data_IF_412733553415
#
_entry.id   IF_412733553415
#
_cell.length_a   1.000
_cell.length_b   1.000
_cell.length_c   1.000
_cell.angle_alpha   90.00
_cell.angle_beta   90.00
_cell.angle_gamma   90.00
#
_symmetry.space_group_name_H-M   'P 1'
#
loop_
_entity.id
_entity.type
_entity.pdbx_description
1 polymer ?
#
# COMPACT_ATOMS: atom_id res chain seq x y z
N UNK A 1 50.94 -12.60 67.13
CA UNK A 1 50.49 -14.06 67.64
C UNK A 1 49.26 -14.59 66.80
N UNK A 2 48.64 -15.74 65.84
CA UNK A 2 47.72 -16.16 65.27
C UNK A 2 48.04 -15.03 63.74
N UNK A 3 48.33 -16.02 62.83
CA UNK A 3 48.72 -17.18 62.02
C UNK A 3 47.08 -17.23 61.06
N UNK A 4 47.64 -17.59 60.00
CA UNK A 4 46.80 -18.18 58.85
C UNK A 4 45.86 -17.82 57.82
N UNK A 5 45.82 -17.13 56.20
CA UNK A 5 46.28 -18.29 55.47
C UNK A 5 44.72 -18.74 54.67
N UNK A 6 43.99 -18.01 53.75
CA UNK A 6 43.99 -19.07 52.55
C UNK A 6 43.70 -17.99 51.25
N UNK A 7 44.57 -18.42 50.25
CA UNK A 7 44.42 -19.32 49.21
C UNK A 7 43.34 -19.51 48.60
N UNK A 8 43.14 -19.16 47.49
CA UNK A 8 43.27 -19.77 46.15
C UNK A 8 42.98 -19.47 44.54
N UNK A 9 43.62 -19.09 43.90
CA UNK A 9 43.27 -19.76 42.01
C UNK A 9 42.45 -19.37 41.44
N UNK A 10 42.90 -19.26 40.32
CA UNK A 10 44.21 -19.15 39.64
C UNK A 10 43.63 -18.54 37.67
N UNK A 11 44.57 -18.23 37.03
CA UNK A 11 45.24 -18.98 36.11
C UNK A 11 44.26 -18.98 35.01
N UNK A 12 43.45 -18.61 33.97
CA UNK A 12 44.37 -18.86 32.51
C UNK A 12 43.66 -18.12 31.42
N UNK A 13 43.64 -17.40 30.17
CA UNK A 13 45.17 -17.77 29.60
C UNK A 13 45.14 -16.37 28.25
N UNK A 14 46.17 -16.00 27.71
CA UNK A 14 46.35 -15.38 26.65
C UNK A 14 45.77 -15.54 25.40
N UNK A 15 45.06 -14.99 24.75
CA UNK A 15 44.56 -15.42 23.29
C UNK A 15 44.92 -14.04 22.41
N UNK A 16 46.11 -13.65 22.60
CA UNK A 16 46.57 -13.00 21.31
C UNK A 16 46.27 -13.59 20.18
N UNK A 17 45.47 -13.29 19.22
CA UNK A 17 45.24 -12.65 17.72
C UNK A 17 45.72 -11.77 17.61
N UNK A 18 46.29 -11.58 16.54
CA UNK A 18 47.03 -10.73 15.51
C UNK A 18 46.18 -11.01 14.41
N UNK A 19 45.69 -10.51 13.48
CA UNK A 19 45.47 -10.71 12.16
C UNK A 19 44.44 -9.77 11.78
N UNK A 20 44.80 -8.19 10.77
CA UNK A 20 44.04 -7.71 10.06
C UNK A 20 43.21 -6.56 10.62
N UNK A 21 43.99 -5.71 10.65
CA UNK A 21 43.10 -4.05 10.39
C UNK A 21 42.18 -4.01 10.43
N UNK A 22 41.64 -2.75 11.71
CA UNK A 22 40.29 -2.10 12.06
C UNK A 22 40.13 -2.18 13.71
N UNK A 23 41.25 -0.95 13.93
CA UNK A 23 40.51 0.05 15.17
C UNK A 23 39.49 0.02 15.78
N UNK A 24 38.46 -1.18 16.34
CA UNK A 24 37.59 -1.15 17.01
C UNK A 24 38.08 -1.14 18.61
N UNK A 25 38.75 0.59 18.87
CA UNK A 25 38.65 0.73 20.45
C UNK A 25 37.74 0.36 20.90
N UNK A 26 37.33 -0.99 21.70
CA UNK A 26 36.19 -0.84 22.84
C UNK A 26 36.55 -0.11 24.07
N UNK A 27 35.87 1.14 23.83
CA UNK A 27 35.96 1.99 24.80
C UNK A 27 35.21 1.98 25.96
N UNK A 28 35.65 1.49 27.18
CA UNK A 28 34.65 1.29 28.51
C UNK A 28 33.72 2.15 28.65
N UNK A 29 32.70 2.08 28.97
CA UNK A 29 31.60 3.29 29.37
C UNK A 29 31.25 3.19 30.86
N UNK A 30 32.39 4.05 30.57
CA UNK A 30 32.15 4.11 32.28
C UNK A 30 31.10 5.75 32.43
N UNK A 31 30.73 6.60 31.56
CA UNK A 31 29.90 7.45 32.04
C UNK A 31 28.07 7.34 31.76
N UNK A 32 27.63 7.77 32.58
CA UNK A 32 25.81 7.52 32.44
C UNK A 32 25.22 8.35 31.63
N UNK A 33 25.87 9.65 30.90
CA UNK A 33 25.69 10.40 29.99
C UNK A 33 25.66 9.28 28.50
N UNK A 34 26.79 8.41 28.43
CA UNK A 34 26.89 7.42 27.27
C UNK A 34 25.69 6.50 27.19
N UNK A 35 25.19 6.08 28.69
CA UNK A 35 24.27 4.91 28.69
C UNK A 35 22.76 5.76 28.16
N UNK A 36 22.19 6.70 28.66
CA UNK A 36 21.40 7.06 28.18
C UNK A 36 21.46 7.64 26.56
N UNK A 37 22.57 7.86 26.08
CA UNK A 37 22.66 8.51 24.66
C UNK A 37 22.52 7.04 23.88
N UNK A 38 23.01 5.87 24.44
CA UNK A 38 23.17 4.76 23.70
C UNK A 38 21.63 4.19 23.91
N UNK A 39 20.81 4.37 25.34
CA UNK A 39 19.32 3.88 25.08
C UNK A 39 18.33 4.91 24.20
N UNK A 40 18.78 5.95 24.36
CA UNK A 40 17.69 6.84 22.91
C UNK A 40 18.26 6.23 21.64
N UNK A 41 19.16 6.16 21.28
CA UNK A 41 19.59 5.64 19.93
C UNK A 41 18.91 4.16 19.99
N UNK A 42 18.87 3.68 20.52
CA UNK A 42 18.17 1.84 20.56
C UNK A 42 16.99 1.74 20.73
N UNK A 43 16.08 2.51 21.55
CA UNK A 43 14.82 2.91 21.68
C UNK A 43 14.38 3.91 20.31
N UNK A 44 15.17 4.53 19.44
CA UNK A 44 14.66 5.38 18.63
C UNK A 44 15.55 4.68 17.28
N UNK A 45 15.63 3.44 17.25
CA UNK A 45 15.95 2.25 16.69
C UNK A 45 14.40 0.91 16.73
N UNK A 46 14.29 0.78 17.83
CA UNK A 46 13.47 -0.03 18.30
C UNK A 46 11.70 0.65 17.59
N UNK A 47 11.29 2.01 18.08
CA UNK A 47 10.48 2.62 17.49
C UNK A 47 10.13 2.69 16.11
N UNK A 48 11.81 2.60 15.25
CA UNK A 48 11.87 3.30 13.50
C UNK A 48 11.42 1.51 13.24
N UNK A 49 12.05 0.05 13.61
CA UNK A 49 11.79 -1.07 13.39
C UNK A 49 9.93 -1.65 13.46
N UNK A 50 9.78 -1.04 14.67
CA UNK A 50 8.02 -1.33 14.67
C UNK A 50 7.09 -0.55 13.93
N UNK A 51 7.54 1.12 13.01
CA UNK A 51 7.06 1.02 12.28
C UNK A 51 7.39 1.03 10.72
N UNK A 52 8.25 0.12 10.56
CA UNK A 52 8.41 -0.56 9.60
C UNK A 52 7.77 -2.03 9.23
N UNK A 53 7.37 -2.53 9.97
CA UNK A 53 6.62 -3.78 10.15
C UNK A 53 5.30 -3.52 8.86
N UNK A 54 5.02 -2.38 8.53
CA UNK A 54 3.80 -2.06 7.41
C UNK A 54 4.05 -2.52 6.05
N UNK A 55 4.69 -2.73 5.60
CA UNK A 55 4.69 -3.61 4.00
C UNK A 55 5.56 -5.17 3.95
N UNK A 56 5.94 -6.00 4.36
CA UNK A 56 7.43 -7.13 4.63
C UNK A 56 6.44 -7.90 5.39
N UNK A 57 6.13 -8.61 6.39
CA UNK A 57 5.97 -9.62 6.88
C UNK A 57 4.79 -10.91 6.64
N UNK A 58 4.01 -10.55 5.15
CA UNK A 58 3.26 -11.20 3.94
C UNK A 58 4.41 -12.10 2.90
N UNK A 59 4.92 -12.19 3.16
CA UNK A 59 5.82 -12.67 1.79
C UNK A 59 6.84 -13.39 1.99
N UNK A 60 6.41 -13.76 3.94
CA UNK A 60 7.91 -15.13 3.99
C UNK A 60 7.08 -16.20 5.25
N UNK A 61 5.86 -16.04 5.25
CA UNK A 61 5.26 -16.62 6.49
C UNK A 61 3.85 -17.74 5.90
N UNK A 62 4.55 -18.46 4.98
CA UNK A 62 3.18 -19.86 4.71
C UNK A 62 2.68 -20.86 5.13
N UNK A 63 1.58 -20.35 6.05
CA UNK A 63 0.81 -21.82 6.08
C UNK A 63 -0.17 -20.98 6.79
N UNK A 64 0.31 -20.04 8.30
CA UNK A 64 -0.70 -19.62 9.15
C UNK A 64 -1.80 -18.62 9.22
N UNK A 65 -1.60 -17.65 8.35
CA UNK A 65 -1.95 -16.38 7.95
C UNK A 65 -3.34 -16.72 6.74
N UNK A 66 -3.32 -17.58 6.00
CA UNK A 66 -3.66 -17.85 4.88
C UNK A 66 -5.50 -17.76 5.34
N UNK A 67 -5.82 -17.92 6.23
CA UNK A 67 -7.79 -18.68 6.49
C UNK A 67 -8.50 -17.35 6.74
N UNK A 68 -7.93 -16.07 6.65
CA UNK A 68 -8.32 -14.81 7.11
C UNK A 68 -8.63 -13.83 5.93
N UNK A 69 -8.32 -13.66 4.94
CA UNK A 69 -8.37 -12.73 3.67
C UNK A 69 -9.01 -13.42 2.48
N UNK A 70 -9.34 -14.84 2.17
CA UNK A 70 -9.40 -15.18 0.67
C UNK A 70 -11.00 -15.27 0.35
N UNK A 71 -12.25 -15.15 1.44
CA UNK A 71 -13.32 -16.07 1.28
C UNK A 71 -14.59 -15.08 0.42
N UNK A 72 -13.72 -13.33 0.13
CA UNK A 72 -15.13 -12.90 -0.57
C UNK A 72 -14.84 -12.19 -1.60
N UNK A 73 -13.78 -12.10 -2.31
CA UNK A 73 -13.36 -11.02 -3.72
C UNK A 73 -13.87 -12.55 -4.92
N UNK A 74 -14.73 -12.13 -5.90
CA UNK A 74 -14.93 -12.66 -7.09
C UNK A 74 -13.68 -12.72 -7.98
N UNK A 75 -12.44 -12.14 -7.49
CA UNK A 75 -11.22 -12.19 -8.57
C UNK A 75 -10.63 -13.42 -7.98
N UNK A 76 -9.63 -14.31 -8.76
CA UNK A 76 -8.47 -15.27 -8.25
C UNK A 76 -7.30 -14.13 -7.64
N UNK A 77 -6.90 -14.94 -6.97
CA UNK A 77 -5.76 -14.46 -6.31
C UNK A 77 -4.74 -13.95 -7.48
N UNK A 78 -4.27 -15.05 -8.66
CA UNK A 78 -3.58 -14.68 -9.85
C UNK A 78 -4.18 -13.00 -10.49
N UNK A 79 -5.38 -12.58 -10.10
CA UNK A 79 -5.93 -11.53 -11.02
C UNK A 79 -5.30 -11.18 -10.07
N UNK A 80 -5.41 -10.51 -8.95
CA UNK A 80 -4.71 -9.56 -8.31
C UNK A 80 -3.29 -9.41 -8.00
N UNK A 81 -2.53 -10.32 -8.25
CA UNK A 81 -1.13 -10.23 -8.88
C UNK A 81 -0.63 -9.55 -9.65
N UNK A 82 -1.52 -10.10 -11.16
CA UNK A 82 -1.65 -9.43 -12.36
C UNK A 82 -1.84 -8.05 -12.28
N UNK A 83 -2.96 -7.42 -11.61
CA UNK A 83 -3.39 -6.48 -11.56
C UNK A 83 -1.58 -5.07 -10.76
N UNK A 84 -1.34 -6.06 -9.74
CA UNK A 84 -0.46 -5.18 -9.01
C UNK A 84 1.06 -5.22 -10.22
N UNK A 85 1.18 -6.16 -11.04
CA UNK A 85 1.91 -6.30 -11.68
C UNK A 85 2.29 -5.46 -12.86
N UNK A 86 0.92 -5.17 -13.28
CA UNK A 86 0.50 -4.40 -14.85
C UNK A 86 0.42 -2.53 -13.96
N UNK A 87 0.21 -2.80 -12.69
CA UNK A 87 0.25 -1.42 -11.99
C UNK A 87 1.69 -0.68 -12.00
N UNK A 88 3.07 -1.61 -11.35
CA UNK A 88 4.26 -1.97 -10.91
C UNK A 88 4.61 -1.59 -12.74
N UNK A 89 4.40 -1.92 -13.74
CA UNK A 89 4.83 -1.94 -14.98
C UNK A 89 4.15 -0.82 -15.65
N UNK A 90 2.97 0.00 -15.69
CA UNK A 90 2.83 1.24 -16.49
C UNK A 90 3.23 2.16 -15.76
N UNK A 91 3.17 2.39 -14.16
CA UNK A 91 4.06 3.17 -13.68
C UNK A 91 5.93 3.43 -14.27
N UNK A 92 6.25 2.32 -14.35
CA UNK A 92 7.70 1.92 -14.36
C UNK A 92 7.62 2.45 -15.93
N UNK A 93 6.81 1.93 -16.88
CA UNK A 93 7.13 2.86 -18.17
C UNK A 93 6.85 4.08 -18.78
N UNK A 94 5.80 4.78 -17.27
CA UNK A 94 5.55 6.40 -17.42
C UNK A 94 7.14 6.75 -17.07
N UNK A 95 7.47 6.22 -15.47
CA UNK A 95 8.64 7.22 -14.99
C UNK A 95 9.71 7.01 -15.56
N UNK A 96 10.43 5.86 -17.19
CA UNK A 96 11.13 5.79 -17.70
C UNK A 96 11.52 6.71 -18.78
N UNK A 97 10.44 7.42 -18.93
CA UNK A 97 10.34 9.03 -19.58
C UNK A 97 10.38 10.12 -18.89
N UNK A 98 11.56 10.35 -18.96
CA UNK A 98 11.74 11.93 -17.73
C UNK A 98 11.05 12.99 -18.71
N UNK A 99 10.91 13.17 -19.26
CA UNK A 99 9.80 14.37 -19.85
C UNK A 99 8.34 14.10 -19.35
N UNK A 100 7.96 13.02 -18.66
CA UNK A 100 7.05 12.77 -18.42
C UNK A 100 6.92 12.60 -17.11
N UNK A 101 7.63 12.15 -16.55
CA UNK A 101 8.03 12.04 -15.08
C UNK A 101 8.35 13.00 -14.33
N UNK A 102 8.75 13.89 -15.18
CA UNK A 102 9.36 15.62 -14.56
C UNK A 102 8.04 16.56 -14.72
N UNK A 103 7.34 16.69 -15.76
CA UNK A 103 6.08 16.79 -16.13
C UNK A 103 4.68 16.80 -15.53
N UNK A 104 4.92 15.87 -14.58
CA UNK A 104 3.56 14.90 -13.79
C UNK A 104 3.66 14.07 -12.88
N UNK A 105 2.46 13.82 -12.12
CA UNK A 105 2.44 13.33 -10.99
C UNK A 105 1.31 12.28 -11.20
N UNK A 106 1.38 11.08 -11.58
CA UNK A 106 0.57 9.87 -12.40
C UNK A 106 0.66 8.99 -10.79
N UNK A 107 -1.24 8.85 -10.56
CA UNK A 107 -0.95 7.75 -10.02
C UNK A 107 -1.86 6.19 -10.77
N UNK A 108 -0.91 5.30 -10.72
CA UNK A 108 -1.57 4.31 -11.80
C UNK A 108 -2.37 3.15 -10.50
N UNK A 109 -3.50 2.48 -11.21
CA UNK A 109 -4.67 2.11 -10.19
C UNK A 109 -5.53 0.82 -11.58
N UNK A 110 -4.87 -0.38 -11.05
CA UNK A 110 -5.03 -1.67 -11.98
C UNK A 110 -6.43 -2.55 -11.45
N UNK A 111 -7.46 -2.37 -12.00
CA UNK A 111 -8.17 -3.62 -11.82
C UNK A 111 -8.78 -4.38 -13.14
N UNK A 112 -8.42 -5.59 -12.77
CA UNK A 112 -8.79 -6.70 -13.93
C UNK A 112 -8.51 -6.45 -15.42
N UNK A 113 -7.32 -6.02 -15.18
CA UNK A 113 -6.22 -5.23 -16.64
C UNK A 113 -7.52 -3.92 -17.23
N UNK A 114 -8.02 -3.22 -16.76
CA UNK A 114 -8.44 -2.27 -16.87
C UNK A 114 -7.42 -1.19 -15.94
N UNK A 115 -6.82 -0.14 -16.49
CA UNK A 115 -5.63 0.56 -15.77
C UNK A 115 -6.42 2.25 -15.45
N UNK A 116 -6.98 3.11 -14.55
CA UNK A 116 -7.09 4.19 -14.34
C UNK A 116 -5.89 5.06 -14.17
N UNK A 117 -5.73 5.99 -14.93
CA UNK A 117 -4.97 6.78 -14.50
C UNK A 117 -5.07 8.23 -13.71
N UNK A 118 -4.93 8.63 -12.40
CA UNK A 118 -5.43 9.34 -11.55
C UNK A 118 -4.12 10.72 -11.26
N UNK A 119 -4.89 11.34 -10.97
CA UNK A 119 -3.48 12.59 -10.23
C UNK A 119 -2.82 13.83 -11.64
N UNK A 120 -2.13 14.34 -11.81
CA UNK A 120 -1.81 15.60 -12.75
C UNK A 120 -0.76 15.38 -14.04
N UNK A 121 -1.24 16.14 -14.75
CA UNK A 121 0.01 16.39 -16.38
C UNK A 121 0.28 17.97 -16.00
N UNK A 122 1.36 18.67 -16.84
CA UNK A 122 0.97 19.97 -16.95
C UNK A 122 0.76 20.79 -18.12
N UNK A 123 0.07 19.86 -18.87
CA UNK A 123 -0.46 19.85 -20.11
C UNK A 123 -1.21 18.70 -21.06
N UNK A 124 -2.39 19.12 -21.95
CA UNK A 124 -2.66 17.76 -22.67
C UNK A 124 -1.97 16.96 -23.36
N UNK A 125 -0.75 17.63 -23.77
CA UNK A 125 0.35 16.83 -24.74
C UNK A 125 0.61 16.06 -23.93
N UNK A 126 1.51 16.32 -22.64
CA UNK A 126 2.00 15.50 -21.02
C UNK A 126 0.88 13.54 -21.22
N UNK A 127 -0.26 14.72 -20.72
CA UNK A 127 -1.72 14.05 -20.52
C UNK A 127 -2.05 12.45 -21.87
N UNK A 128 -2.00 13.03 -23.08
CA UNK A 128 -1.74 11.86 -24.21
C UNK A 128 -0.20 11.19 -24.22
N UNK A 129 0.44 11.78 -23.84
CA UNK A 129 1.54 10.86 -24.38
C UNK A 129 1.60 9.96 -23.05
N UNK A 130 1.10 10.44 -21.68
CA UNK A 130 0.87 9.21 -20.64
C UNK A 130 -0.19 7.86 -20.90
N UNK A 131 -1.24 8.22 -21.69
CA UNK A 131 -1.94 7.70 -22.18
C UNK A 131 -1.91 6.45 -22.59
N UNK A 132 -1.06 7.03 -23.59
CA UNK A 132 -0.43 6.03 -25.01
C UNK A 132 0.58 4.89 -24.74
N UNK A 133 1.51 5.76 -24.20
CA UNK A 133 2.39 4.83 -22.87
C UNK A 133 1.78 3.28 -22.58
N UNK A 134 0.97 4.13 -21.18
CA UNK A 134 -0.15 3.26 -20.44
C UNK A 134 -0.52 1.97 -21.19
N UNK A 135 -1.31 2.52 -22.95
CA UNK A 135 -1.88 1.48 -23.63
C UNK A 135 -0.80 0.81 -24.43
N UNK A 136 0.52 0.95 -24.22
CA UNK A 136 1.60 0.20 -24.77
C UNK A 136 2.24 -0.84 -24.15
N UNK A 137 1.41 -0.93 -22.86
CA UNK A 137 2.34 -1.93 -21.91
C UNK A 137 1.26 -3.19 -21.95
N UNK A 138 1.97 -4.69 -22.48
CA UNK A 138 1.35 -5.65 -22.46
C UNK A 138 0.59 -5.97 -21.02
N UNK A 139 -0.46 -6.60 -21.17
CA UNK A 139 -1.68 -6.92 -20.40
C UNK A 139 -2.92 -5.46 -20.14
N UNK A 140 -2.74 -4.70 -20.86
CA UNK A 140 -3.85 -3.28 -20.24
C UNK A 140 -4.41 -3.74 -21.64
N UNK A 141 -6.15 -3.55 -20.47
CA UNK A 141 -7.27 -4.02 -21.52
C UNK A 141 -7.84 -2.39 -21.89
N UNK A 142 -7.44 -1.87 -21.30
CA UNK A 142 -8.45 -0.84 -20.99
C UNK A 142 -7.30 0.35 -20.60
N UNK A 143 -7.74 1.45 -20.89
CA UNK A 143 -7.41 2.83 -19.80
C UNK A 143 -8.00 3.65 -20.34
N UNK A 144 -8.60 4.44 -18.29
CA UNK A 144 -9.48 5.21 -17.81
C UNK A 144 -8.64 6.30 -17.86
N UNK A 145 -8.59 7.33 -18.68
CA UNK A 145 -7.88 8.62 -18.39
C UNK A 145 -8.53 9.77 -17.72
N UNK A 146 -8.32 9.58 -16.00
CA UNK A 146 -8.38 10.86 -15.32
C UNK A 146 -7.34 11.85 -15.01
N UNK A 147 -6.38 12.20 -15.40
CA UNK A 147 -5.51 13.18 -15.07
C UNK A 147 -5.93 14.38 -15.21
N UNK A 148 -5.99 15.58 -14.11
CA UNK A 148 -6.22 16.51 -14.45
C UNK A 148 -5.04 17.65 -15.18
N UNK A 149 -5.02 18.59 -15.52
CA UNK A 149 -4.29 19.49 -16.20
C UNK A 149 -3.94 20.58 -14.60
N UNK A 150 -2.98 20.43 -14.32
CA UNK A 150 -2.91 21.65 -13.46
C UNK A 150 -1.57 20.83 -12.79
N UNK A 151 -1.35 21.92 -11.55
CA UNK A 151 -0.16 21.74 -10.52
C UNK A 151 -0.17 20.83 -9.31
N UNK A 152 0.90 19.45 -9.28
CA UNK A 152 0.32 18.59 -8.12
C UNK A 152 -0.18 18.85 -7.15
N UNK A 153 -0.80 18.10 -6.74
CA UNK A 153 -1.11 18.25 -5.69
C UNK A 153 -0.06 18.45 -4.28
N UNK A 154 -0.69 19.45 -3.32
CA UNK A 154 -0.14 19.77 -2.48
C UNK A 154 -0.36 18.15 -1.03
N UNK A 155 0.63 18.35 -0.63
CA UNK A 155 0.42 17.46 0.93
C UNK A 155 -1.17 17.15 1.86
N UNK A 156 -1.09 18.49 1.91
CA UNK A 156 -2.55 18.79 2.75
C UNK A 156 -4.04 17.87 1.57
N UNK A 157 -4.09 18.63 0.41
CA UNK A 157 -4.97 18.27 -0.61
C UNK A 157 -5.00 16.50 -0.53
N UNK A 158 -3.87 16.07 -0.78
CA UNK A 158 -3.46 14.31 -1.04
C UNK A 158 -3.97 14.12 0.60
N UNK A 159 -3.79 14.61 1.58
CA UNK A 159 -4.49 13.89 2.47
C UNK A 159 -5.34 14.57 3.25
N UNK A 160 -6.10 15.46 2.52
CA UNK A 160 -7.29 15.49 2.46
C UNK A 160 -8.72 14.22 1.77
N UNK A 161 -8.18 13.95 0.26
CA UNK A 161 -8.45 12.68 -0.52
C UNK A 161 -8.17 11.47 0.49
N UNK A 162 -6.99 11.26 1.01
CA UNK A 162 -6.99 9.94 1.79
C UNK A 162 -7.63 9.86 2.97
N UNK A 163 -8.26 11.05 3.88
CA UNK A 163 -9.77 11.10 4.62
C UNK A 163 -11.03 10.60 3.94
N UNK A 164 -11.19 11.17 2.67
CA UNK A 164 -12.18 11.00 1.62
C UNK A 164 -12.71 9.85 1.22
N UNK A 165 -11.08 9.27 0.73
CA UNK A 165 -11.40 7.51 0.95
C UNK A 165 -11.57 6.72 1.83
N UNK A 166 -11.18 7.07 3.02
CA UNK A 166 -11.49 6.13 4.35
C UNK A 166 -13.08 6.39 4.28
N UNK A 167 -13.58 7.35 4.34
CA UNK A 167 -14.80 7.86 4.96
C UNK A 167 -16.03 7.29 3.70
N UNK A 168 -15.41 7.29 2.42
CA UNK A 168 -16.20 6.79 1.44
C UNK A 168 -16.29 5.00 1.72
N UNK A 169 -14.75 4.55 2.08
CA UNK A 169 -14.80 3.37 2.21
C UNK A 169 -15.60 2.48 3.62
N UNK A 170 -15.72 3.36 4.54
CA UNK A 170 -16.49 3.55 6.12
C UNK A 170 -18.17 3.70 5.18
N UNK A 171 -18.31 4.33 4.74
CA UNK A 171 -20.25 3.94 3.91
C UNK A 171 -20.49 2.99 3.86
N UNK A 172 -19.42 2.69 2.60
CA UNK A 172 -19.77 1.38 2.09
C UNK A 172 -20.29 0.27 2.94
N UNK A 173 -19.93 -0.04 3.98
CA UNK A 173 -20.15 -0.51 4.94
C UNK A 173 -21.68 -0.61 5.38
N UNK A 174 -21.98 0.48 5.11
CA UNK A 174 -23.50 1.02 5.33
C UNK A 174 -24.86 0.03 4.59
N UNK A 175 -24.03 -0.39 3.16
CA UNK A 175 -24.91 -1.33 2.88
C UNK A 175 -25.17 -2.26 3.14
N UNK A 176 -26.98 -2.70 3.13
CA UNK A 176 -27.68 -3.73 3.75
C UNK A 176 -28.28 -4.05 2.59
N UNK A 177 -27.37 -5.01 1.96
CA UNK A 177 -27.45 -5.74 0.12
C UNK A 177 -26.87 -7.00 0.46
N UNK A 178 -28.08 -8.54 0.67
CA UNK A 178 -28.05 -9.39 1.04
C UNK A 178 -26.48 -10.00 0.27
N UNK A 179 -25.57 -10.52 0.56
CA UNK A 179 -24.53 -10.66 -0.33
C UNK A 179 -23.32 -9.87 -0.23
N UNK A 180 -23.45 -8.72 -0.27
CA UNK A 180 -22.85 -7.27 -0.73
C UNK A 180 -21.67 -7.66 0.47
N UNK A 181 -20.26 -7.54 -0.26
CA UNK A 181 -19.22 -6.82 0.44
C UNK A 181 -18.79 -5.92 -0.45
N UNK A 182 -18.41 -4.83 0.88
CA UNK A 182 -17.42 -3.46 0.63
C UNK A 182 -16.02 -3.66 0.04
N UNK A 183 -15.63 -4.74 0.31
CA UNK A 183 -13.96 -4.86 -0.30
C UNK A 183 -14.06 -5.56 -1.53
N UNK A 184 -15.42 -5.87 -2.41
CA UNK A 184 -15.57 -6.29 -3.75
C UNK A 184 -15.11 -4.51 -4.41
N UNK A 185 -15.46 -3.18 -3.98
CA UNK A 185 -15.28 -1.87 -4.22
C UNK A 185 -13.83 -1.52 -4.29
N UNK A 186 -12.68 -0.91 -4.91
CA UNK A 186 -11.50 -0.30 -4.72
C UNK A 186 -12.30 0.97 -5.37
N UNK A 187 -11.73 1.84 -3.85
CA UNK A 187 -12.33 3.19 -4.07
C UNK A 187 -10.98 3.72 -4.03
N UNK A 188 -10.84 4.97 -5.02
CA UNK A 188 -9.96 5.68 -5.35
C UNK A 188 -10.68 7.33 -5.02
N UNK A 189 -9.61 7.94 -4.68
CA UNK A 189 -10.39 9.57 -4.72
C UNK A 189 -8.73 10.40 -5.06
N UNK A 190 -9.39 11.26 -5.60
CA UNK A 190 -8.32 12.12 -6.27
C UNK A 190 -8.61 13.53 -6.84
N UNK A 191 -7.81 14.93 -6.65
CA UNK A 191 -9.26 16.06 -6.47
C UNK A 191 -10.12 16.26 -5.93
N UNK A 192 -10.63 15.37 -4.86
CA UNK A 192 -12.05 14.97 -4.23
C UNK A 192 -13.15 14.79 -5.64
N UNK A 193 -12.66 14.10 -6.81
CA UNK A 193 -13.38 13.15 -7.23
C UNK A 193 -12.99 11.65 -6.66
N UNK A 194 -14.25 10.68 -6.35
CA UNK A 194 -14.34 9.48 -5.95
C UNK A 194 -14.79 8.42 -7.16
N UNK A 195 -13.68 7.73 -7.58
CA UNK A 195 -13.85 6.31 -8.64
C UNK A 195 -14.08 5.37 -7.50
N UNK A 196 -15.04 4.81 -8.11
CA UNK A 196 -15.66 3.27 -7.92
C UNK A 196 -15.14 2.64 -9.23
N UNK A 197 -14.58 1.13 -8.28
CA UNK A 197 -13.70 -0.12 -9.40
C UNK A 197 -14.61 -1.42 -8.58
N UNK A 198 -14.99 -2.43 -9.77
CA UNK A 198 -15.31 -3.24 -8.65
C UNK A 198 -16.37 -4.39 -9.86
N UNK A 199 -16.04 -5.74 -9.75
CA UNK A 199 -16.88 -6.38 -10.10
C UNK A 199 -18.53 -6.58 -9.63
N UNK A 200 -19.42 -6.12 -9.77
CA UNK A 200 -20.40 -5.57 -8.73
C UNK A 200 -21.65 -6.17 -9.86
N UNK A 201 -22.92 -6.40 -9.12
CA UNK A 201 -23.95 -6.29 -9.67
C UNK A 201 -24.72 -4.91 -10.18
N UNK A 202 -25.79 -4.62 -10.80
CA UNK A 202 -26.27 -3.56 -10.89
C UNK A 202 -26.47 -2.81 -9.53
N UNK A 203 -27.15 -3.95 -9.05
CA UNK A 203 -28.09 -3.59 -7.63
C UNK A 203 -27.18 -2.80 -7.00
N UNK A 204 -25.41 -3.92 -6.43
CA UNK A 204 -24.57 -3.70 -6.00
C UNK A 204 -23.97 -2.07 -6.49
N UNK A 205 -23.59 -1.77 -7.84
CA UNK A 205 -23.22 -0.67 -8.31
C UNK A 205 -23.85 1.04 -7.70
N UNK A 206 -25.23 -0.09 -8.22
CA UNK A 206 -26.03 1.69 -8.02
C UNK A 206 -26.03 1.91 -6.46
N UNK A 207 -26.59 1.05 -5.18
CA UNK A 207 -26.16 1.10 -3.96
C UNK A 207 -24.38 1.89 -3.38
N UNK A 208 -23.76 1.42 -4.12
CA UNK A 208 -22.05 2.10 -3.98
C UNK A 208 -22.37 3.14 -4.23
N UNK A 209 -23.02 3.53 -6.01
CA UNK A 209 -22.79 4.94 -6.01
C UNK A 209 -23.41 5.69 -5.47
N UNK A 210 -24.70 5.66 -5.14
CA UNK A 210 -26.06 6.25 -4.00
C UNK A 210 -24.98 6.97 -2.45
N UNK A 211 -24.61 5.79 -2.08
CA UNK A 211 -23.71 6.03 -0.58
C UNK A 211 -22.43 6.33 -0.94
N UNK A 212 -21.78 6.35 -1.79
CA UNK A 212 -20.44 7.52 -2.37
C UNK A 212 -21.28 8.83 -2.30
N UNK A 213 -21.56 8.91 -2.86
CA UNK A 213 -22.35 10.41 -3.42
C UNK A 213 -22.63 11.02 -2.24
N UNK A 214 -23.37 10.30 -1.15
CA UNK A 214 -23.90 11.46 -0.15
C UNK A 214 -22.67 11.57 1.22
N UNK A 215 -21.51 11.16 0.91
CA UNK A 215 -20.49 11.50 1.65
C UNK A 215 -19.76 13.08 1.76
N UNK A 216 -19.84 13.56 2.81
CA UNK A 216 -19.89 14.93 2.49
C UNK A 216 -17.85 15.31 2.37
N UNK A 217 -18.07 15.95 1.28
CA UNK A 217 -16.89 16.39 0.02
C UNK A 217 -16.36 16.07 -0.57
N UNK A 218 -17.10 14.65 -0.69
CA UNK A 218 -16.62 13.89 -2.76
C UNK A 218 -17.56 15.25 -3.42
N UNK A 219 -16.85 15.56 -4.16
CA UNK A 219 -17.58 16.45 -5.63
C UNK A 219 -18.21 15.53 -6.52
N UNK A 220 -18.00 14.55 -6.77
CA UNK A 220 -18.29 13.55 -8.14
C UNK A 220 -18.00 12.13 -7.73
N UNK A 221 -18.65 11.49 -8.30
CA UNK A 221 -18.57 9.74 -8.12
C UNK A 221 -18.71 9.31 -9.71
N UNK A 222 -17.56 8.64 -10.11
CA UNK A 222 -17.23 8.29 -11.12
C UNK A 222 -17.38 6.48 -11.22
N UNK A 223 -18.34 6.03 -11.72
CA UNK A 223 -18.47 4.26 -11.48
C UNK A 223 -17.36 3.71 -12.68
N UNK A 224 -16.72 2.60 -12.27
CA UNK A 224 -16.13 1.90 -13.35
C UNK A 224 -16.11 0.76 -12.95
N UNK A 225 -17.50 0.10 -12.88
CA UNK A 225 -17.76 -0.97 -12.74
C UNK A 225 -17.88 -1.97 -13.73
N UNK A 226 -17.63 -3.42 -13.11
CA UNK A 226 -17.84 -4.16 -14.49
C UNK A 226 -19.26 -5.24 -14.18
N UNK A 227 -19.91 -5.35 -14.91
CA UNK A 227 -21.32 -5.94 -14.09
C UNK A 227 -21.10 -7.05 -14.48
N UNK A 228 -21.26 -8.11 -13.33
CA UNK A 228 -21.26 -9.44 -13.16
C UNK A 228 -22.67 -10.05 -13.69
N UNK A 229 -23.00 -10.73 -14.97
CA UNK A 229 -23.94 -11.00 -15.02
C UNK A 229 -24.58 -12.07 -14.37
N UNK A 230 -23.90 -12.77 -13.30
CA UNK A 230 -24.06 -14.09 -12.65
C UNK A 230 -25.25 -13.86 -12.18
N UNK A 231 -26.35 -14.84 -12.00
CA UNK A 231 -27.53 -14.72 -11.14
C UNK A 231 -26.87 -15.73 -9.60
N UNK A 232 -25.64 -16.51 -9.91
CA UNK A 232 -25.62 -17.22 -8.63
C UNK A 232 -24.79 -16.23 -7.23
N UNK A 233 -24.35 -14.93 -7.39
CA UNK A 233 -24.66 -14.45 -6.29
C UNK A 233 -25.17 -14.27 -5.25
N UNK A 234 -26.76 -14.61 -5.73
CA UNK A 234 -28.11 -14.81 -4.51
C UNK A 234 -27.89 -16.07 -4.04
N UNK A 235 -27.12 -16.95 -4.03
CA UNK A 235 -27.67 -18.41 -3.77
C UNK A 235 -26.25 -18.65 -2.77
N UNK A 236 -25.20 -18.72 -2.47
CA UNK A 236 -23.94 -19.00 -1.46
C UNK A 236 -24.40 -18.87 -0.26
N UNK A 237 -25.54 -18.15 0.47
CA UNK A 237 -25.62 -17.69 1.80
C UNK A 237 -26.61 -19.23 2.51
N UNK A 238 -27.06 -20.10 1.69
CA UNK A 238 -27.85 -21.09 1.99
C UNK A 238 -27.55 -22.36 1.63
N UNK A 239 -26.40 -22.74 2.21
CA UNK A 239 -26.12 -24.75 2.33
C UNK A 239 -25.15 -24.50 3.25
N UNK A 240 -25.57 -25.06 4.42
CA UNK A 240 -25.90 -25.72 5.80
C UNK A 240 -24.12 -25.54 6.66
#
# INVERSE_FOLDING_TARGET
MVRRRNAEQGFTAIAIWHMGGGRYIMRHLESKADICWFMKKILSLLIATLLLQGCAPLLLGGAATAGVGVAHDRRSTGTLIDDNTLEVKVKGTIASNKLLADNSNVSVTGYNGMVLLTGEAFDDNIRQQITAMAKSVPGVKRVENQLVIGRRSTFMERAYDSKQTAKVKTALLDIKLPGFDPTRVKVVTEHGYTYLLGIVSREEAEAAASVASRVTGVKEVVTMFEISNDPSAHNLSGTL
#
